data_IF_041429685398
#
_entry.id   IF_041429685398
#
_cell.length_a   1.000
_cell.length_b   1.000
_cell.length_c   1.000
_cell.angle_alpha   90.00
_cell.angle_beta   90.00
_cell.angle_gamma   90.00
#
_symmetry.space_group_name_H-M   'P 1'
#
loop_
_entity.id
_entity.type
_entity.pdbx_description
1 polymer ?
#
# COMPACT_ATOMS: atom_id res chain seq x y z
N UNK A 1 10.28 -11.96 2.28
CA UNK A 1 8.95 -11.70 2.08
C UNK A 1 7.96 -11.23 2.80
N UNK A 2 7.84 -12.01 4.23
CA UNK A 2 6.94 -11.91 5.06
C UNK A 2 6.74 -10.65 6.38
N UNK A 3 8.49 -10.67 6.70
CA UNK A 3 9.10 -10.12 7.64
C UNK A 3 7.94 -8.11 7.68
N UNK A 4 7.69 -7.88 7.03
CA UNK A 4 7.47 -6.36 7.32
C UNK A 4 6.32 -6.45 7.42
N UNK A 5 5.45 -7.13 7.50
CA UNK A 5 3.90 -7.25 7.41
C UNK A 5 3.54 -7.81 8.84
N UNK A 6 4.28 -9.34 9.44
CA UNK A 6 4.74 -9.63 10.69
C UNK A 6 5.18 -8.57 11.58
N UNK A 7 5.58 -7.90 11.28
CA UNK A 7 6.08 -6.63 12.34
C UNK A 7 5.26 -5.62 12.58
N UNK A 8 4.31 -5.25 11.28
CA UNK A 8 3.58 -4.20 11.27
C UNK A 8 1.63 -4.94 12.11
N UNK A 9 1.56 -6.29 12.13
CA UNK A 9 0.53 -6.57 12.73
C UNK A 9 1.01 -7.16 13.99
N UNK A 10 2.22 -7.41 14.49
CA UNK A 10 2.79 -7.72 15.63
C UNK A 10 2.73 -6.19 16.42
N UNK A 11 3.26 -4.77 15.93
CA UNK A 11 2.83 -3.94 16.42
C UNK A 11 1.28 -3.12 16.97
N UNK A 12 0.62 -3.89 15.89
CA UNK A 12 -1.05 -3.90 16.07
C UNK A 12 -1.57 -4.40 17.32
N UNK A 13 -1.22 -5.32 17.47
CA UNK A 13 -1.04 -6.95 18.53
C UNK A 13 -0.86 -6.42 19.65
N UNK A 14 0.29 -5.81 19.82
CA UNK A 14 0.91 -4.95 21.00
C UNK A 14 0.24 -4.23 21.62
N UNK A 15 0.38 -2.75 20.85
CA UNK A 15 -1.07 -1.92 21.02
C UNK A 15 -2.12 -2.21 21.24
N UNK A 16 -3.06 -2.88 20.66
CA UNK A 16 -4.42 -3.63 21.27
C UNK A 16 -4.23 -4.24 22.72
N UNK A 17 -3.02 -5.13 22.83
CA UNK A 17 -2.86 -5.78 24.18
C UNK A 17 -2.81 -4.34 25.68
N UNK A 18 -2.22 -3.14 24.92
CA UNK A 18 -1.83 -2.34 25.58
C UNK A 18 -3.06 -1.83 26.49
N UNK A 19 -4.08 -1.49 25.11
CA UNK A 19 -4.75 -0.61 25.37
C UNK A 19 -6.05 -1.67 26.33
N UNK A 20 -5.94 -2.96 26.23
CA UNK A 20 -6.65 -4.13 26.96
C UNK A 20 -6.20 -3.91 28.40
N UNK A 21 -4.96 -3.72 28.43
CA UNK A 21 -4.32 -3.94 29.69
C UNK A 21 -4.60 -2.54 30.94
N UNK A 22 -4.59 -1.03 30.13
CA UNK A 22 -4.95 -0.13 31.06
C UNK A 22 -6.38 -0.21 31.08
N UNK A 23 -7.36 -0.93 30.17
CA UNK A 23 -8.76 -0.64 30.80
C UNK A 23 -8.80 -1.40 31.72
N UNK A 24 -8.24 -3.10 31.67
CA UNK A 24 -8.41 -3.42 33.47
C UNK A 24 -7.77 -3.10 34.47
N UNK A 25 -6.81 -2.26 34.34
CA UNK A 25 -6.07 -1.07 35.33
C UNK A 25 -6.91 -0.41 35.94
N UNK A 26 -7.35 0.62 35.24
CA UNK A 26 -9.26 1.38 35.70
C UNK A 26 -9.47 0.80 36.25
N UNK A 27 -10.06 -0.78 35.99
CA UNK A 27 -11.46 -1.39 37.20
C UNK A 27 -10.80 -1.41 38.48
N UNK A 28 -9.85 -1.48 38.87
CA UNK A 28 -9.00 -1.56 40.46
C UNK A 28 -8.45 -0.26 40.70
N UNK A 29 -8.21 0.57 40.03
CA UNK A 29 -7.89 2.07 40.28
C UNK A 29 -9.31 3.33 40.41
N UNK A 30 -9.20 3.72 41.67
CA UNK A 30 -10.94 4.25 41.81
C UNK A 30 -10.45 5.52 41.93
N UNK A 31 -9.61 6.25 40.35
CA UNK A 31 -9.24 7.43 39.77
C UNK A 31 -10.59 8.01 39.09
N UNK A 32 -11.81 8.89 39.28
CA UNK A 32 -12.68 8.56 38.17
C UNK A 32 -12.34 9.73 36.84
N UNK A 33 -11.12 10.42 37.38
CA UNK A 33 -10.39 11.64 36.28
C UNK A 33 -9.40 10.83 35.42
N UNK A 34 -9.48 9.80 35.49
CA UNK A 34 -8.35 9.14 34.59
C UNK A 34 -8.98 8.40 33.33
N UNK A 35 -10.11 7.71 34.19
CA UNK A 35 -11.16 7.06 32.89
C UNK A 35 -11.44 7.87 31.33
N UNK A 36 -11.59 9.30 31.82
CA UNK A 36 -11.63 9.66 30.10
C UNK A 36 -10.24 10.61 30.17
N UNK A 37 -9.27 10.55 30.43
CA UNK A 37 -7.75 10.79 29.92
C UNK A 37 -7.65 9.64 29.51
N UNK A 38 -7.96 8.72 29.73
CA UNK A 38 -7.15 7.45 28.96
C UNK A 38 -7.64 6.85 27.97
N UNK A 39 -9.16 7.14 27.76
CA UNK A 39 -10.34 6.56 26.89
C UNK A 39 -10.39 7.69 25.65
N UNK A 40 -9.41 9.20 26.17
CA UNK A 40 -8.97 10.08 24.79
C UNK A 40 -7.91 9.17 24.24
N UNK A 41 -7.00 9.13 25.21
CA UNK A 41 -5.51 8.58 24.25
C UNK A 41 -5.73 7.03 23.59
N UNK A 42 -6.34 6.38 23.89
CA UNK A 42 -7.09 5.06 23.51
C UNK A 42 -7.66 5.58 22.12
N UNK A 43 -8.68 6.40 21.69
CA UNK A 43 -9.23 6.97 20.80
C UNK A 43 -7.96 7.52 19.95
N UNK A 44 -7.37 8.34 20.45
CA UNK A 44 -6.23 9.04 19.90
C UNK A 44 -5.36 7.81 19.15
N UNK A 45 -4.99 7.02 19.83
CA UNK A 45 -4.04 5.79 19.26
C UNK A 45 -4.66 5.04 18.12
N UNK A 46 -6.30 4.56 18.56
CA UNK A 46 -6.90 4.00 17.53
C UNK A 46 -7.03 4.84 16.04
N UNK A 47 -7.19 5.92 15.86
CA UNK A 47 -7.37 7.26 15.20
C UNK A 47 -6.11 7.06 14.16
N UNK A 48 -4.62 7.41 15.09
CA UNK A 48 -4.01 7.40 14.14
C UNK A 48 -3.66 5.96 13.68
N UNK A 49 -3.31 5.10 14.52
CA UNK A 49 -3.50 3.79 13.59
C UNK A 49 -4.84 3.28 12.08
N UNK A 50 -6.25 3.48 12.36
CA UNK A 50 -7.21 3.66 11.32
C UNK A 50 -6.66 4.29 10.03
N UNK A 51 -5.96 5.32 10.34
CA UNK A 51 -6.01 6.53 9.43
C UNK A 51 -4.78 6.52 8.31
N UNK A 52 -3.66 5.63 8.97
CA UNK A 52 -2.72 5.27 8.17
C UNK A 52 -2.87 4.15 6.90
N UNK A 53 -3.91 2.84 7.76
CA UNK A 53 -4.42 1.98 6.83
C UNK A 53 -5.69 2.29 5.79
N UNK A 54 -6.59 3.35 6.50
CA UNK A 54 -7.80 4.15 5.50
C UNK A 54 -6.76 5.04 4.52
N UNK A 55 -5.73 5.49 4.45
CA UNK A 55 -5.15 6.42 3.71
C UNK A 55 -4.19 4.95 2.21
N UNK A 56 -3.86 4.12 3.33
CA UNK A 56 -3.35 3.15 1.93
C UNK A 56 -4.44 2.29 1.15
N UNK A 57 -5.52 1.97 1.77
CA UNK A 57 -6.73 1.57 1.13
C UNK A 57 -7.61 2.70 -0.02
N UNK A 58 -7.32 3.63 -0.24
CA UNK A 58 -7.59 4.84 -0.80
C UNK A 58 -6.45 4.56 -1.54
N UNK A 59 -5.42 5.16 -1.52
CA UNK A 59 -4.45 4.80 -2.71
C UNK A 59 -4.67 3.53 -3.81
N UNK A 60 -4.85 2.53 -3.09
CA UNK A 60 -5.44 1.30 -3.88
C UNK A 60 -6.46 1.44 -4.56
N UNK A 61 -7.53 2.17 -4.03
CA UNK A 61 -8.88 2.23 -4.87
C UNK A 61 -8.46 3.39 -6.11
N UNK A 62 -7.91 4.10 -5.53
CA UNK A 62 -7.63 4.95 -6.61
C UNK A 62 -6.97 5.12 -7.93
N UNK A 63 -6.32 3.34 -7.87
CA UNK A 63 -5.57 3.49 -8.38
C UNK A 63 -4.15 3.84 -8.82
N UNK A 64 -3.81 4.54 -7.53
CA UNK A 64 -2.79 5.07 -6.95
C UNK A 64 -1.07 4.34 -8.11
N UNK A 65 -0.03 5.54 -8.61
CA UNK A 65 0.62 4.79 -8.75
C UNK A 65 1.56 4.12 -7.70
N UNK A 66 2.61 3.09 -7.89
CA UNK A 66 3.28 2.33 -6.85
C UNK A 66 3.70 3.02 -6.66
N UNK A 67 4.71 3.08 -5.37
CA UNK A 67 5.95 3.41 -4.76
C UNK A 67 6.99 2.73 -5.29
N UNK A 68 8.24 3.53 -5.76
CA UNK A 68 9.41 2.53 -5.85
C UNK A 68 9.42 2.58 -7.80
N UNK A 69 8.70 2.77 -8.46
CA UNK A 69 8.38 2.50 -10.35
C UNK A 69 8.69 4.03 -11.00
N UNK A 70 9.94 4.05 -11.22
CA UNK A 70 10.16 4.98 -12.50
C UNK A 70 9.78 4.55 -13.46
N UNK A 71 9.03 5.34 -14.27
CA UNK A 71 7.74 5.29 -15.58
C UNK A 71 8.99 5.64 -16.44
N UNK A 72 10.00 6.07 -16.47
CA UNK A 72 11.29 6.41 -17.45
C UNK A 72 11.88 4.70 -17.58
N UNK A 73 12.27 4.55 -16.31
CA UNK A 73 12.71 3.00 -16.08
C UNK A 73 12.06 1.78 -17.03
N UNK A 74 10.54 1.51 -16.84
CA UNK A 74 10.04 0.99 -18.04
C UNK A 74 9.57 1.50 -18.68
N UNK A 75 9.63 2.45 -19.41
CA UNK A 75 9.79 3.17 -20.79
C UNK A 75 11.05 2.63 -21.24
N UNK A 76 12.72 2.61 -20.63
CA UNK A 76 13.72 1.89 -20.84
C UNK A 76 13.63 0.72 -21.78
N UNK A 77 13.13 -0.05 -20.63
CA UNK A 77 13.10 -1.20 -20.00
C UNK A 77 12.06 -1.91 -21.59
N UNK A 78 11.26 -1.52 -21.76
CA UNK A 78 10.30 -1.93 -23.05
C UNK A 78 10.99 -1.39 -24.20
N UNK A 79 11.27 -0.26 -24.50
CA UNK A 79 12.45 0.16 -25.60
C UNK A 79 13.49 -1.20 -25.63
N UNK A 80 14.09 -1.28 -24.88
CA UNK A 80 15.07 -2.54 -24.99
C UNK A 80 15.16 -4.18 -26.16
N UNK A 81 13.73 -3.75 -25.74
CA UNK A 81 13.30 -4.80 -26.96
C UNK A 81 13.35 -4.64 -28.10
N UNK A 82 13.75 -5.76 -29.06
CA UNK A 82 14.40 -5.77 -30.59
C UNK A 82 12.99 -5.92 -31.05
N UNK A 83 12.63 -4.92 -31.93
CA UNK A 83 11.49 -4.57 -33.34
C UNK A 83 10.32 -3.34 -32.27
N UNK A 84 10.63 -3.13 -31.09
CA UNK A 84 9.92 -1.81 -30.65
C UNK A 84 10.46 -0.20 -30.92
N UNK A 85 9.64 0.46 -31.94
CA UNK A 85 9.69 1.61 -32.26
C UNK A 85 9.71 2.85 -31.35
N UNK A 86 8.53 2.26 -30.85
CA UNK A 86 7.87 3.16 -29.87
C UNK A 86 6.55 2.83 -28.09
N UNK A 87 6.65 3.60 -27.42
CA UNK A 87 6.21 3.65 -26.29
C UNK A 87 5.14 4.45 -25.93
N UNK A 88 3.41 4.63 -25.96
CA UNK A 88 2.42 5.51 -25.31
C UNK A 88 1.67 5.25 -24.85
N UNK A 89 1.04 6.17 -23.98
CA UNK A 89 -0.29 5.98 -23.08
C UNK A 89 0.30 4.75 -22.00
N UNK A 90 1.61 5.05 -21.78
CA UNK A 90 1.68 3.86 -20.18
C UNK A 90 1.08 4.56 -18.88
N UNK A 91 0.47 3.43 -18.42
CA UNK A 91 -0.05 3.69 -17.00
C UNK A 91 -0.01 2.70 -16.21
N UNK A 92 0.87 3.02 -15.34
CA UNK A 92 1.13 1.75 -13.88
C UNK A 92 0.33 2.29 -12.54
N UNK A 93 -0.46 1.19 -12.28
CA UNK A 93 -1.40 1.36 -10.97
C UNK A 93 -1.11 0.10 -10.08
N UNK A 94 -1.10 0.46 -9.04
CA UNK A 94 -1.54 -0.54 -7.76
C UNK A 94 -3.17 -1.23 -7.32
N UNK A 95 -3.17 -2.22 -7.68
CA UNK A 95 -4.29 -3.03 -7.63
C UNK A 95 -4.65 -3.79 -6.71
N UNK A 96 -3.71 -4.69 -6.03
CA UNK A 96 -3.16 -4.74 -4.30
C UNK A 96 -1.80 -4.41 -4.20
N UNK A 97 -1.66 -4.64 -2.91
CA UNK A 97 -0.29 -4.61 -2.17
C UNK A 97 0.95 -5.08 -2.62
N UNK A 98 0.43 -6.37 -3.44
CA UNK A 98 1.37 -6.87 -4.18
C UNK A 98 1.24 -7.24 -5.95
N UNK A 99 -0.17 -6.56 -6.43
CA UNK A 99 -0.29 -6.07 -7.87
C UNK A 99 -0.01 -5.54 -8.42
N UNK A 100 0.89 -5.53 -9.18
CA UNK A 100 0.98 -4.08 -10.19
C UNK A 100 0.41 -4.22 -11.44
N UNK A 101 -0.18 -3.60 -11.76
CA UNK A 101 -0.35 -3.44 -13.14
C UNK A 101 -0.34 -2.61 -14.36
N UNK A 102 -0.11 -2.95 -15.41
CA UNK A 102 0.59 -1.47 -16.28
C UNK A 102 0.04 -1.67 -17.88
N UNK A 103 -0.61 -1.19 -18.75
CA UNK A 103 -1.20 -0.89 -20.05
C UNK A 103 -0.11 0.11 -20.54
N UNK A 104 0.45 0.08 -21.74
CA UNK A 104 0.59 0.64 -22.87
C UNK A 104 0.68 0.45 -24.35
N UNK A 105 0.91 1.41 -25.01
CA UNK A 105 0.80 1.11 -26.60
C UNK A 105 2.04 1.28 -26.96
N UNK A 106 2.41 -0.39 -27.43
CA UNK A 106 3.87 -0.51 -28.29
C UNK A 106 3.62 -0.45 -29.50
N UNK A 107 3.99 0.59 -30.29
CA UNK A 107 5.10 0.81 -31.74
C UNK A 107 5.42 -0.46 -31.84
N UNK A 108 5.65 -1.47 -32.67
CA UNK A 108 6.40 -2.38 -33.48
C UNK A 108 6.45 -2.03 -35.12
N UNK A 109 8.03 -2.75 -35.23
CA UNK A 109 8.38 -2.33 -36.53
C UNK A 109 7.56 -3.22 -37.74
N UNK A 110 6.92 -2.77 -39.06
CA UNK A 110 6.07 -3.75 -39.51
C UNK A 110 6.57 -4.68 -40.45
N UNK A 111 5.94 -5.85 -39.63
CA UNK A 111 5.90 -7.15 -40.41
C UNK A 111 4.82 -7.24 -41.60
N UNK A 112 5.43 -8.02 -42.75
CA UNK A 112 4.04 -9.06 -43.44
C UNK A 112 3.57 -10.24 -42.75
N UNK A 113 2.32 -10.11 -42.55
CA UNK A 113 0.85 -10.56 -42.01
C UNK A 113 1.72 -12.03 -41.88
N UNK A 114 2.50 -13.05 -43.01
CA UNK A 114 2.96 -13.87 -43.65
C UNK A 114 3.73 -14.71 -42.48
N UNK A 115 4.82 -13.45 -41.73
CA UNK A 115 6.24 -14.02 -40.96
C UNK A 115 5.89 -13.58 -39.38
N UNK A 116 4.52 -13.69 -38.90
CA UNK A 116 3.89 -13.65 -37.47
C UNK A 116 3.84 -14.97 -37.41
N UNK A 117 5.16 -15.69 -36.24
CA UNK A 117 5.41 -16.72 -35.52
C UNK A 117 5.38 -16.14 -33.85
#
# INVERSE_FOLDING_TARGET
MLAPLFLHVLGDTLASIGVIGVGVALLFVNWTWLDPLVSVLIALLVLVSSGRVLKESIHILAEGMPEGIALDEVIAAIRSVEGVENVHDLHVWTVAPDYIALSAHVQVENQKVSQTE
#
